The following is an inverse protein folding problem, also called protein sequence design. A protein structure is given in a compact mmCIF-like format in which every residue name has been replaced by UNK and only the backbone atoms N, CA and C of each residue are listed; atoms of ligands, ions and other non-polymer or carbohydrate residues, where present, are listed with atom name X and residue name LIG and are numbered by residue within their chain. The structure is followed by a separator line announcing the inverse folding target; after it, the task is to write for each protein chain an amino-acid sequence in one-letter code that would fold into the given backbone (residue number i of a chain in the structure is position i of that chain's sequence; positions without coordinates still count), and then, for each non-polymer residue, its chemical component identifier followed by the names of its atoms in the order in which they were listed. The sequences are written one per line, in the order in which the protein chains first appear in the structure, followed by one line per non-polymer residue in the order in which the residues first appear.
data_IF_098745303339
#
_entry.id   IF_098745303339
#
_cell.length_a   1.000
_cell.length_b   1.000
_cell.length_c   1.000
_cell.angle_alpha   90.00
_cell.angle_beta   90.00
_cell.angle_gamma   90.00
#
_symmetry.space_group_name_H-M   'P 1'
#
loop_
_entity.id
_entity.type
_entity.pdbx_description
1 polymer ?
#
# COMPACT_ATOMS: atom_id res chain seq x y z
N UNK A 1 6.20 -16.51 34.76
CA UNK A 1 5.60 -17.91 33.95
C UNK A 1 4.76 -17.21 32.69
N UNK A 2 5.25 -18.40 31.33
CA UNK A 2 5.16 -17.92 29.50
C UNK A 2 3.47 -17.99 30.12
N UNK A 3 3.01 -17.97 28.47
CA UNK A 3 2.47 -18.59 28.00
C UNK A 3 1.71 -17.64 26.60
N UNK A 4 2.67 -18.04 25.24
CA UNK A 4 2.22 -18.03 24.09
C UNK A 4 1.07 -18.50 23.66
N UNK A 5 0.41 -17.65 22.76
CA UNK A 5 -1.31 -17.52 22.09
C UNK A 5 -1.09 -17.06 20.85
N UNK A 6 -0.62 -17.25 19.63
CA UNK A 6 -1.54 -18.61 18.37
C UNK A 6 -1.89 -17.41 17.29
N UNK A 7 -1.28 -17.32 16.19
CA UNK A 7 -1.45 -16.37 15.28
C UNK A 7 -2.22 -18.12 14.61
N UNK A 8 -3.70 -17.83 14.46
CA UNK A 8 -4.45 -18.68 13.28
C UNK A 8 -6.03 -17.85 13.60
N UNK A 9 -6.25 -17.11 12.88
CA UNK A 9 -7.74 -16.39 12.02
C UNK A 9 -6.40 -15.69 10.80
N UNK A 10 -7.64 -16.21 9.42
CA UNK A 10 -8.83 -16.77 8.89
C UNK A 10 -8.52 -17.07 7.35
N UNK A 11 -8.25 -18.27 7.13
CA UNK A 11 -8.25 -19.19 6.03
C UNK A 11 -10.04 -19.23 5.72
N UNK A 12 -10.24 -18.48 4.85
CA UNK A 12 -11.92 -17.99 5.04
C UNK A 12 -12.45 -19.25 3.93
N UNK A 13 -13.43 -19.73 4.61
CA UNK A 13 -14.16 -20.72 4.28
C UNK A 13 -14.77 -20.75 2.59
N UNK A 14 -14.12 -21.64 1.81
CA UNK A 14 -14.63 -22.00 0.49
C UNK A 14 -15.28 -23.24 0.46
N UNK A 15 -16.69 -23.01 1.14
CA UNK A 15 -17.45 -23.85 0.55
C UNK A 15 -17.81 -23.78 -1.31
N UNK A 16 -17.48 -24.13 -2.19
CA UNK A 16 -18.67 -25.07 -2.94
C UNK A 16 -17.88 -26.20 -3.54
N UNK A 17 -19.71 -26.82 -3.92
CA UNK A 17 -19.69 -28.24 -4.64
C UNK A 17 -18.68 -29.59 -4.89
N UNK A 18 -19.26 -30.59 -3.97
CA UNK A 18 -19.47 -31.97 -4.38
C UNK A 18 -19.30 -32.21 -5.69
N UNK A 19 -18.06 -32.91 -6.06
CA UNK A 19 -18.33 -34.30 -7.38
C UNK A 19 -18.08 -35.10 -6.87
N UNK A 20 -18.27 -36.25 -7.00
CA UNK A 20 -18.34 -37.39 -6.44
C UNK A 20 -17.31 -38.53 -7.43
N UNK A 21 -16.19 -38.98 -7.43
CA UNK A 21 -15.70 -40.04 -7.60
C UNK A 21 -14.16 -40.23 -7.30
N UNK A 22 -14.02 -40.66 -6.20
CA UNK A 22 -13.63 -42.46 -5.80
C UNK A 22 -12.34 -42.70 -6.10
N UNK A 23 -11.61 -43.07 -5.00
CA UNK A 23 -10.84 -44.35 -4.95
C UNK A 23 -9.33 -43.93 -5.82
N UNK A 24 -8.24 -44.25 -4.73
CA UNK A 24 -6.84 -44.49 -4.52
C UNK A 24 -5.97 -44.73 -3.96
N UNK A 25 -5.99 -45.61 -2.35
CA UNK A 25 -4.95 -45.52 -1.57
C UNK A 25 -3.74 -45.99 -2.20
N UNK A 26 -2.76 -45.77 -1.60
CA UNK A 26 -1.59 -46.43 -1.44
C UNK A 26 -0.61 -45.75 -0.69
N UNK A 27 -0.80 -46.94 0.48
CA UNK A 27 0.35 -46.36 1.50
C UNK A 27 1.71 -46.99 1.20
N UNK A 28 2.57 -45.93 1.70
CA UNK A 28 4.22 -46.77 2.11
C UNK A 28 4.17 -46.49 3.13
N UNK A 29 4.45 -47.19 4.47
CA UNK A 29 5.61 -46.85 5.23
C UNK A 29 7.06 -47.30 5.07
N UNK A 30 7.97 -45.94 5.32
CA UNK A 30 9.24 -46.58 5.56
C UNK A 30 9.44 -46.04 7.24
N UNK A 31 9.71 -46.77 7.86
CA UNK A 31 9.98 -46.39 9.62
C UNK A 31 11.61 -47.15 9.73
N UNK A 32 13.07 -46.08 9.58
CA UNK A 32 13.72 -46.68 10.38
C UNK A 32 14.78 -46.09 11.22
N UNK A 33 14.85 -46.37 12.64
CA UNK A 33 15.24 -45.92 13.65
C UNK A 33 16.89 -46.29 13.78
N UNK A 34 17.83 -45.77 14.28
CA UNK A 34 19.04 -45.97 14.92
C UNK A 34 20.00 -44.23 14.68
N UNK A 35 20.82 -44.06 15.44
CA UNK A 35 21.40 -43.89 16.83
C UNK A 35 22.36 -42.72 17.13
N UNK A 36 22.37 -42.30 18.08
CA UNK A 36 23.05 -41.16 18.57
C UNK A 36 24.45 -41.64 18.78
N UNK A 37 25.35 -40.77 18.07
CA UNK A 37 27.01 -40.54 19.19
C UNK A 37 27.19 -38.92 18.21
N UNK A 38 27.90 -38.14 19.56
CA UNK A 38 28.84 -37.16 19.33
C UNK A 38 30.23 -36.95 19.37
N UNK A 39 31.08 -36.56 18.82
CA UNK A 39 32.74 -36.37 18.86
C UNK A 39 33.28 -34.86 19.20
N UNK A 40 33.47 -34.62 19.98
CA UNK A 40 34.16 -33.37 20.93
C UNK A 40 35.83 -33.63 20.61
N UNK A 41 36.28 -32.71 20.13
CA UNK A 41 37.98 -32.16 20.47
C UNK A 41 37.77 -30.89 20.71
N UNK A 42 37.93 -30.15 22.47
CA UNK A 42 39.27 -30.24 23.00
C UNK A 42 39.92 -28.90 22.90
N UNK A 43 39.91 -28.15 23.54
CA UNK A 43 40.52 -26.65 23.79
C UNK A 43 42.06 -26.75 23.95
N UNK A 44 42.63 -25.87 23.43
CA UNK A 44 43.65 -25.26 24.90
C UNK A 44 43.95 -23.77 24.68
N UNK A 45 44.14 -23.00 25.24
CA UNK A 45 44.48 -21.35 25.70
C UNK A 45 46.17 -21.71 25.56
N UNK A 46 46.85 -20.51 24.86
CA UNK A 46 47.94 -19.16 25.85
C UNK A 46 48.03 -18.11 25.27
N UNK A 47 48.05 -17.25 25.47
CA UNK A 47 48.86 -16.28 26.88
C UNK A 47 50.19 -16.67 26.65
N UNK A 48 50.98 -15.29 26.43
CA UNK A 48 51.77 -14.13 26.84
C UNK A 48 51.93 -12.91 26.43
N UNK A 49 51.24 -12.11 27.18
CA UNK A 49 52.02 -10.53 27.04
C UNK A 49 53.47 -10.35 27.69
N UNK A 50 54.33 -9.46 26.42
CA UNK A 50 55.48 -8.90 27.15
C UNK A 50 55.70 -7.82 26.36
N UNK A 51 55.59 -6.80 26.84
CA UNK A 51 57.19 -5.94 27.91
C UNK A 51 58.16 -5.81 26.85
N UNK A 52 58.39 -4.94 25.93
CA UNK A 52 59.37 -4.52 25.25
C UNK A 52 59.49 -2.92 25.14
N UNK A 53 60.57 -2.26 25.94
CA UNK A 53 60.76 -1.33 26.33
C UNK A 53 61.26 -0.66 24.96
N UNK A 54 60.65 0.91 24.45
CA UNK A 54 61.31 1.86 24.06
C UNK A 54 62.49 1.92 23.38
N UNK A 55 62.57 2.10 22.00
CA UNK A 55 63.58 2.70 20.99
C UNK A 55 62.69 4.14 20.50
N UNK A 56 63.37 4.68 20.80
CA UNK A 56 63.35 6.24 19.57
C UNK A 56 63.26 6.12 18.22
N UNK A 57 61.86 6.08 17.97
CA UNK A 57 62.04 6.29 16.07
C UNK A 57 61.38 7.98 15.79
N UNK A 58 62.22 8.81 14.74
CA UNK A 58 61.94 9.89 14.57
C UNK A 58 60.72 9.87 13.90
N UNK A 59 59.46 10.83 14.54
CA UNK A 59 58.37 10.97 14.45
C UNK A 59 58.11 11.22 12.81
N UNK A 60 58.00 10.35 11.71
CA UNK A 60 57.17 11.00 10.83
C UNK A 60 55.90 11.13 10.65
N UNK A 61 55.68 12.40 10.60
CA UNK A 61 53.91 12.19 10.74
C UNK A 61 52.86 11.46 9.60
N UNK A 62 52.89 10.17 9.92
CA UNK A 62 52.10 9.49 9.32
C UNK A 62 50.27 10.34 9.74
N UNK A 63 49.81 11.38 9.00
CA UNK A 63 48.60 11.72 9.11
C UNK A 63 47.67 10.19 9.48
N UNK A 64 46.73 10.46 10.72
CA UNK A 64 46.18 9.70 10.85
C UNK A 64 44.95 9.44 9.44
N UNK A 65 45.13 8.73 8.67
CA UNK A 65 44.22 7.97 7.41
C UNK A 65 42.66 7.77 8.44
N UNK A 66 41.76 8.40 8.72
CA UNK A 66 40.66 8.10 9.58
C UNK A 66 40.03 7.66 8.13
N UNK A 67 39.80 6.04 7.66
CA UNK A 67 39.32 5.35 6.93
C UNK A 67 37.36 5.69 7.62
N UNK A 68 37.31 6.94 7.08
CA UNK A 68 35.91 7.29 7.05
C UNK A 68 35.18 6.02 6.22
N UNK A 69 34.36 5.44 6.93
CA UNK A 69 33.62 4.46 6.59
C UNK A 69 32.54 5.13 5.56
N UNK A 70 32.80 4.89 4.06
CA UNK A 70 31.61 5.50 3.44
C UNK A 70 30.59 5.45 3.76
N UNK A 71 29.61 5.55 3.93
CA UNK A 71 28.43 5.33 4.16
C UNK A 71 27.61 5.23 2.83
N UNK A 72 27.31 3.51 3.19
CA UNK A 72 26.23 3.64 1.94
C UNK A 72 25.47 4.54 1.76
N UNK A 73 25.56 4.87 0.16
CA UNK A 73 24.71 6.53 0.33
C UNK A 73 23.28 5.53 0.41
N UNK A 74 22.55 6.75 1.02
CA UNK A 74 21.16 5.73 1.18
C UNK A 74 20.43 6.20 -0.19
N UNK A 75 20.05 4.67 -0.19
CA UNK A 75 18.83 4.65 -2.05
C UNK A 75 17.94 5.67 -1.22
N UNK A 76 17.26 6.75 -2.36
CA UNK A 76 16.21 7.77 -2.31
C UNK A 76 14.55 6.57 -2.56
N UNK A 77 13.65 6.24 -1.31
CA UNK A 77 13.27 5.86 -1.94
C UNK A 77 11.89 5.96 -3.18
N UNK A 78 11.41 4.98 -3.81
CA UNK A 78 10.70 5.62 -4.88
C UNK A 78 9.36 5.37 -5.04
N UNK A 79 8.32 6.65 -5.57
CA UNK A 79 6.69 6.47 -5.20
C UNK A 79 6.36 5.24 -5.48
N UNK A 80 5.29 4.13 -5.00
CA UNK A 80 4.32 3.26 -5.22
C UNK A 80 3.28 3.82 -5.75
N UNK A 81 2.83 4.01 -7.12
CA UNK A 81 1.88 4.36 -7.69
C UNK A 81 0.49 3.79 -7.70
N UNK A 82 -0.48 4.52 -7.18
CA UNK A 82 -1.92 3.45 -7.19
C UNK A 82 -2.89 3.50 -8.20
N UNK A 83 -3.74 3.01 -8.48
CA UNK A 83 -4.62 2.70 -9.54
C UNK A 83 -5.99 2.14 -8.95
N UNK A 84 -7.11 2.88 -9.07
CA UNK A 84 -8.47 2.28 -8.58
C UNK A 84 -9.40 2.00 -10.11
N UNK A 85 -10.09 0.96 -9.99
CA UNK A 85 -10.44 0.44 -11.13
C UNK A 85 -12.11 -0.06 -10.55
N UNK A 86 -13.20 0.52 -11.00
CA UNK A 86 -14.67 0.15 -10.64
C UNK A 86 -15.08 -0.78 -11.29
N UNK A 87 -14.26 -1.34 -12.60
CA UNK A 87 -14.57 -2.63 -13.39
C UNK A 87 -14.41 -3.71 -12.76
N UNK A 88 -13.05 -3.67 -12.35
CA UNK A 88 -12.22 -4.72 -11.39
C UNK A 88 -12.87 -5.25 -9.85
N UNK A 89 -13.48 -3.70 -9.63
CA UNK A 89 -13.13 -3.11 -8.08
C UNK A 89 -12.08 -3.81 -7.33
N UNK A 90 -10.92 -3.03 -7.78
CA UNK A 90 -9.48 -3.86 -7.62
C UNK A 90 -8.72 -2.40 -7.53
N UNK A 91 -7.62 -2.19 -6.77
CA UNK A 91 -6.29 -1.53 -6.95
C UNK A 91 -5.19 -2.33 -7.64
N UNK A 92 -4.14 -1.10 -8.53
CA UNK A 92 -2.80 -1.67 -8.55
C UNK A 92 -2.08 -1.07 -7.96
N UNK A 93 -0.54 -1.70 -8.01
CA UNK A 93 0.27 -0.37 -7.02
C UNK A 93 1.72 -0.93 -8.35
N UNK A 94 2.27 -0.42 -8.28
CA UNK A 94 3.56 -0.29 -8.73
C UNK A 94 5.16 1.19 -8.96
N UNK A 95 6.27 0.66 -8.45
CA UNK A 95 6.86 2.02 -8.75
C UNK A 95 7.15 1.85 -10.27
N UNK A 96 7.03 0.99 -11.16
CA UNK A 96 7.61 0.93 -12.62
C UNK A 96 6.61 2.12 -13.11
N UNK A 97 8.00 3.56 -13.16
CA UNK A 97 7.25 4.25 -14.54
C UNK A 97 6.75 4.11 -15.41
N UNK A 98 7.30 2.77 -16.13
CA UNK A 98 6.64 2.73 -17.33
C UNK A 98 5.38 2.12 -17.15
N UNK A 99 4.87 1.20 -16.16
CA UNK A 99 3.99 0.37 -16.27
C UNK A 99 3.14 1.47 -16.21
N UNK A 100 3.17 2.19 -14.65
CA UNK A 100 2.14 3.27 -14.59
C UNK A 100 2.07 4.25 -15.89
N UNK A 101 2.93 4.57 -16.80
CA UNK A 101 2.89 5.54 -17.97
C UNK A 101 1.97 4.86 -19.14
N UNK A 102 2.51 3.37 -19.32
CA UNK A 102 1.67 2.29 -19.89
C UNK A 102 -0.43 2.01 -19.58
N UNK A 103 -0.31 1.73 -18.26
CA UNK A 103 -1.44 1.92 -18.32
C UNK A 103 -2.36 3.25 -18.03
N UNK A 104 -1.84 4.50 -18.06
CA UNK A 104 -2.32 5.58 -18.32
C UNK A 104 -2.87 5.94 -19.65
N UNK A 105 -1.83 5.21 -20.27
CA UNK A 105 -2.26 5.54 -21.99
C UNK A 105 -3.23 4.61 -22.70
N UNK A 106 -2.95 3.52 -22.26
CA UNK A 106 -3.68 2.31 -22.80
C UNK A 106 -5.22 1.73 -22.60
N UNK A 107 -5.54 2.28 -20.73
CA UNK A 107 -6.69 1.81 -20.08
C UNK A 107 -7.03 2.68 -19.22
N UNK A 108 -6.84 3.68 -19.37
CA UNK A 108 -7.73 5.17 -18.92
C UNK A 108 -8.93 5.45 -18.37
N UNK A 109 -9.71 4.40 -19.10
CA UNK A 109 -11.43 4.22 -19.14
C UNK A 109 -11.28 3.08 -18.36
N UNK A 110 -10.32 2.34 -17.56
CA UNK A 110 -10.77 1.13 -16.93
C UNK A 110 -10.33 1.53 -15.36
N UNK A 111 -9.10 2.33 -15.69
CA UNK A 111 -8.11 2.40 -14.64
C UNK A 111 -7.77 3.83 -14.12
N UNK A 112 -8.31 4.23 -13.00
CA UNK A 112 -8.01 5.63 -12.30
C UNK A 112 -6.70 5.74 -11.99
N UNK A 113 -5.79 7.05 -12.41
CA UNK A 113 -4.86 6.81 -11.66
C UNK A 113 -5.34 7.77 -10.02
N UNK A 114 -4.67 6.96 -9.46
CA UNK A 114 -4.56 8.18 -7.77
C UNK A 114 -3.59 8.94 -7.71
N UNK A 115 -2.56 8.37 -8.15
CA UNK A 115 -1.41 9.09 -7.44
C UNK A 115 -0.25 8.19 -6.93
N UNK A 116 0.63 8.60 -6.33
CA UNK A 116 1.45 8.15 -5.49
C UNK A 116 0.68 7.84 -3.73
N UNK A 117 0.80 6.77 -3.53
CA UNK A 117 -0.03 6.56 -2.18
C UNK A 117 1.18 6.23 -0.69
N UNK A 118 2.74 5.64 -1.16
CA UNK A 118 3.74 5.51 -0.33
C UNK A 118 4.87 5.53 -1.07
N UNK A 119 5.98 5.52 -0.52
CA UNK A 119 7.43 5.17 -1.15
C UNK A 119 8.13 4.20 -0.89
N UNK A 120 8.56 3.29 -1.30
CA UNK A 120 9.39 2.32 -1.27
C UNK A 120 10.73 2.28 -2.18
N UNK A 121 11.69 1.09 -2.15
CA UNK A 121 12.75 0.87 -2.75
C UNK A 121 12.70 0.01 -3.94
N UNK A 122 13.47 0.19 -5.05
CA UNK A 122 13.11 -0.65 -6.20
C UNK A 122 14.13 -1.56 -6.47
N UNK A 123 15.48 -1.30 -5.27
CA UNK A 123 16.21 -2.22 -4.89
C UNK A 123 16.81 -2.64 -3.69
N UNK A 124 17.22 -3.90 -3.09
CA UNK A 124 17.29 -4.35 -1.60
C UNK A 124 18.23 -2.68 -0.75
N UNK A 125 17.50 -2.70 0.03
CA UNK A 125 18.28 -1.40 1.08
C UNK A 125 18.23 -2.53 2.21
N UNK A 126 19.80 -2.20 2.86
CA UNK A 126 19.87 -2.66 4.50
C UNK A 126 18.74 -2.42 5.02
N UNK A 127 18.03 -3.34 5.86
CA UNK A 127 16.59 -3.64 6.74
C UNK A 127 15.87 -4.03 6.35
N UNK A 128 16.17 -3.77 4.41
CA UNK A 128 14.57 -4.40 4.12
C UNK A 128 14.33 -5.77 3.43
N UNK A 129 13.08 -5.94 2.93
CA UNK A 129 12.56 -7.39 2.87
C UNK A 129 11.71 -7.29 1.28
N UNK A 130 11.78 -8.21 0.42
CA UNK A 130 10.95 -8.10 -0.39
C UNK A 130 9.39 -8.18 -0.62
N UNK A 131 8.82 -7.27 -1.22
CA UNK A 131 7.27 -7.61 -1.37
C UNK A 131 6.91 -8.32 -2.95
N UNK A 132 6.42 -9.32 -2.77
CA UNK A 132 5.95 -10.33 -3.77
C UNK A 132 4.27 -9.61 -4.29
N UNK A 133 4.89 -9.82 -5.81
CA UNK A 133 3.84 -9.26 -6.80
C UNK A 133 3.18 -10.90 -7.32
N UNK A 134 1.80 -11.31 -7.30
CA UNK A 134 0.96 -12.22 -8.28
C UNK A 134 -0.39 -11.09 -8.67
N UNK A 135 -0.18 -12.46 -9.82
CA UNK A 135 -1.65 -11.80 -10.96
C UNK A 135 -2.64 -13.48 -11.10
N UNK A 136 -3.85 -12.62 -11.18
CA UNK A 136 -4.89 -13.71 -11.45
C UNK A 136 -5.68 -12.99 -12.43
N UNK A 137 -5.09 -14.09 -13.66
CA UNK A 137 -6.68 -14.15 -14.93
C UNK A 137 -7.92 -14.17 -14.65
N UNK A 138 -8.09 -15.30 -13.59
CA UNK A 138 -9.42 -15.24 -13.34
C UNK A 138 -10.43 -14.58 -12.31
N UNK A 139 -9.36 -14.34 -11.30
CA UNK A 139 -9.99 -13.00 -10.22
C UNK A 139 -9.68 -11.53 -11.25
N UNK A 140 -8.98 -11.13 -12.12
CA UNK A 140 -8.82 -9.80 -12.99
C UNK A 140 -7.60 -8.63 -11.81
N UNK A 141 -7.09 -9.43 -10.80
CA UNK A 141 -6.65 -9.02 -9.71
C UNK A 141 -4.76 -8.69 -9.63
N UNK A 142 -4.55 -8.41 -8.64
CA UNK A 142 -2.85 -8.46 -8.26
C UNK A 142 -3.23 -8.88 -6.49
N UNK A 143 -2.46 -9.60 -6.28
CA UNK A 143 -1.62 -9.72 -4.83
C UNK A 143 -0.89 -9.38 -4.65
N UNK A 144 -0.39 -9.32 -3.19
CA UNK A 144 1.11 -8.68 -2.93
C UNK A 144 0.74 -8.75 -1.22
N UNK A 145 1.98 -9.40 -0.59
CA UNK A 145 2.83 -10.02 0.46
C UNK A 145 4.27 -9.67 0.80
N UNK A 146 4.49 -9.48 1.63
CA UNK A 146 6.09 -9.21 2.38
C UNK A 146 6.23 -10.54 3.33
N UNK A 147 5.12 -11.40 3.25
CA UNK A 147 5.27 -12.85 4.08
C UNK A 147 5.86 -13.62 2.73
N UNK A 148 7.17 -14.36 3.48
CA UNK A 148 7.54 -15.19 2.83
C UNK A 148 6.77 -16.58 2.51
N UNK A 149 6.36 -17.07 3.87
CA UNK A 149 5.49 -17.99 3.56
C UNK A 149 3.79 -18.07 3.09
N UNK A 150 3.58 -16.75 3.10
CA UNK A 150 2.43 -16.65 1.85
C UNK A 150 2.80 -16.88 1.02
N UNK A 151 3.82 -16.25 0.47
CA UNK A 151 4.29 -16.17 -0.70
C UNK A 151 4.49 -17.66 -1.51
N UNK A 152 5.08 -18.39 -0.21
CA UNK A 152 5.17 -19.85 -0.79
C UNK A 152 4.13 -20.83 -0.50
N UNK A 153 2.85 -20.61 0.69
CA UNK A 153 1.43 -21.20 0.28
C UNK A 153 0.46 -20.68 -0.89
N UNK A 154 0.53 -19.08 -1.47
CA UNK A 154 0.38 -19.31 -2.87
C UNK A 154 0.82 -20.10 -4.11
N UNK A 155 1.92 -19.60 -4.00
CA UNK A 155 2.96 -20.66 -5.17
C UNK A 155 1.90 -22.11 -5.38
N UNK A 156 2.15 -23.07 -4.36
CA UNK A 156 2.09 -24.18 -3.70
C UNK A 156 0.90 -24.71 -3.56
N UNK A 157 -0.58 -23.64 -3.35
CA UNK A 157 -1.65 -24.02 -3.33
C UNK A 157 -2.94 -23.41 -4.07
N UNK A 158 -2.41 -22.61 -4.76
CA UNK A 158 -3.08 -22.00 -6.00
C UNK A 158 -2.44 -21.84 -7.04
N UNK A 159 -1.62 -22.36 -7.98
CA UNK A 159 -0.93 -22.56 -9.30
C UNK A 159 -1.44 -22.13 -10.48
N UNK A 160 -2.93 -22.78 -10.30
CA UNK A 160 -3.56 -22.68 -12.04
C UNK A 160 -4.43 -21.40 -11.16
N UNK A 161 -4.42 -20.29 -10.31
CA UNK A 161 -5.21 -18.88 -10.06
C UNK A 161 -4.45 -18.28 -10.06
N UNK A 162 -2.34 -18.21 -9.21
CA UNK A 162 -2.29 -16.99 -9.06
C UNK A 162 -0.93 -17.45 -10.03
N UNK A 163 -0.32 -16.86 -10.83
CA UNK A 163 0.67 -16.65 -11.73
C UNK A 163 1.75 -15.69 -10.57
N UNK A 164 3.03 -16.35 -9.98
CA UNK A 164 4.06 -15.16 -9.53
C UNK A 164 4.77 -14.56 -10.44
N UNK A 165 4.55 -13.36 -10.24
CA UNK A 165 5.45 -12.12 -11.19
C UNK A 165 6.76 -11.80 -10.11
N UNK A 166 6.70 -12.24 -9.09
CA UNK A 166 8.53 -11.78 -8.71
C UNK A 166 8.49 -11.11 -7.64
N UNK A 167 9.57 -10.44 -7.78
CA UNK A 167 9.82 -9.26 -6.44
C UNK A 167 9.15 -7.65 -7.25
N UNK A 168 8.47 -6.85 -6.49
CA UNK A 168 7.56 -5.63 -6.71
C UNK A 168 8.76 -4.75 -6.57
N UNK A 169 8.99 -4.68 -5.51
CA UNK A 169 9.77 -3.53 -4.54
C UNK A 169 10.20 -3.89 -3.35
N UNK A 170 10.40 -3.45 -2.46
CA UNK A 170 11.32 -3.31 -1.00
C UNK A 170 10.88 -2.54 -0.14
N UNK A 171 10.12 -3.14 0.85
CA UNK A 171 9.93 -2.43 1.63
C UNK A 171 10.49 -2.80 3.88
N UNK A 172 10.18 -2.21 4.71
CA UNK A 172 10.56 -2.54 6.04
C UNK A 172 9.80 -3.46 6.58
N UNK A 173 10.49 -4.52 7.44
CA UNK A 173 9.29 -5.89 8.07
C UNK A 173 8.92 -5.08 9.21
N UNK A 174 6.84 -4.92 9.36
CA UNK A 174 6.36 -4.73 10.01
C UNK A 174 7.21 -4.81 11.84
N UNK A 175 7.76 -5.56 11.69
CA UNK A 175 8.53 -5.47 12.86
C UNK A 175 9.96 -4.89 13.33
N UNK A 176 10.20 -3.63 12.00
CA UNK A 176 11.12 -3.09 11.92
C UNK A 176 11.35 -2.06 13.05
N UNK A 177 12.23 -1.52 13.85
CA UNK A 177 12.69 -0.58 15.16
C UNK A 177 13.22 0.47 13.76
N UNK A 178 13.29 0.82 12.68
CA UNK A 178 13.81 1.71 11.82
C UNK A 178 13.32 2.72 12.01
N UNK A 179 13.35 4.06 12.41
CA UNK A 179 12.77 5.19 12.46
C UNK A 179 12.22 5.95 11.30
N UNK A 180 10.65 6.67 11.63
CA UNK A 180 10.60 7.45 10.58
C UNK A 180 10.06 6.59 9.68
N UNK A 181 9.25 5.16 9.70
CA UNK A 181 8.49 4.43 8.91
C UNK A 181 6.93 4.48 9.60
N UNK A 182 6.18 4.14 8.71
CA UNK A 182 4.55 4.05 9.16
C UNK A 182 4.22 2.75 8.55
N UNK A 183 3.05 1.78 9.04
CA UNK A 183 2.69 0.54 8.68
C UNK A 183 1.75 0.49 7.36
N UNK A 184 1.79 -0.49 6.87
CA UNK A 184 0.93 -0.93 5.46
C UNK A 184 -0.22 -1.69 6.15
N UNK A 185 -1.24 -0.82 6.44
CA UNK A 185 -2.49 -1.86 6.21
C UNK A 185 -2.82 -2.37 5.65
N UNK A 186 -3.69 -4.14 5.45
CA UNK A 186 -3.93 -4.83 4.54
C UNK A 186 -5.43 -5.39 4.79
N UNK A 187 -6.43 -5.08 4.34
CA UNK A 187 -7.77 -5.55 4.39
C UNK A 187 -8.07 -6.18 2.84
N UNK A 188 -9.16 -7.16 3.22
CA UNK A 188 -9.95 -8.43 2.68
C UNK A 188 -11.21 -7.37 2.37
N UNK A 189 -11.62 -7.76 0.67
CA UNK A 189 -13.31 -7.91 0.59
C UNK A 189 -13.71 -9.17 -0.31
N UNK A 190 -14.54 -10.26 0.73
CA UNK A 190 -15.31 -11.35 -0.05
C UNK A 190 -15.87 -10.79 -0.96
N UNK A 191 -16.35 -9.11 -0.90
CA UNK A 191 -17.50 -8.92 -2.08
C UNK A 191 -16.40 -8.92 -3.33
N UNK A 192 -15.70 -8.04 -3.01
CA UNK A 192 -15.01 -7.88 -4.40
C UNK A 192 -13.74 -8.89 -4.83
N UNK A 193 -13.34 -10.16 -3.75
CA UNK A 193 -12.41 -10.78 -4.14
C UNK A 193 -10.99 -10.16 -4.05
N UNK A 194 -10.85 -9.07 -3.54
CA UNK A 194 -9.52 -8.14 -3.68
C UNK A 194 -8.88 -7.46 -2.07
N UNK A 195 -7.42 -7.59 -2.32
CA UNK A 195 -7.07 -6.73 -1.23
C UNK A 195 -6.99 -5.18 -1.53
N UNK A 196 -7.15 -4.63 0.10
CA UNK A 196 -6.65 -3.62 -0.26
C UNK A 196 -5.74 -2.77 0.76
N UNK A 197 -4.96 -1.79 0.40
CA UNK A 197 -3.80 -1.87 0.96
C UNK A 197 -3.44 0.08 0.98
N UNK A 198 -3.04 0.25 2.02
CA UNK A 198 -2.73 1.62 2.56
C UNK A 198 -1.89 2.28 3.86
N UNK A 199 -0.82 3.19 3.49
CA UNK A 199 0.36 3.78 4.36
C UNK A 199 -0.76 4.82 5.10
N UNK A 200 -1.97 5.43 4.60
CA UNK A 200 -2.97 6.78 5.17
C UNK A 200 -3.08 5.95 6.58
N UNK A 201 -3.32 6.35 7.82
CA UNK A 201 -3.81 6.22 9.04
C UNK A 201 -5.30 6.52 8.97
N UNK A 202 -5.28 7.53 7.79
CA UNK A 202 -7.02 8.21 8.10
C UNK A 202 -7.33 7.30 7.43
N UNK A 203 -6.91 7.05 5.70
CA UNK A 203 -7.59 5.94 4.91
C UNK A 203 -7.97 4.72 5.65
N UNK A 204 -6.94 4.30 6.39
CA UNK A 204 -7.07 3.15 7.52
C UNK A 204 -8.00 2.90 8.28
N UNK A 205 -8.28 4.12 9.19
CA UNK A 205 -9.66 4.51 10.21
C UNK A 205 -10.53 4.80 9.14
N UNK A 206 -10.91 5.29 8.86
CA UNK A 206 -11.92 5.57 7.46
C UNK A 206 -12.24 4.05 6.54
N UNK A 207 -11.95 3.39 6.14
CA UNK A 207 -12.22 1.90 5.66
C UNK A 207 -13.05 1.72 7.14
N UNK A 208 -12.29 1.63 8.41
CA UNK A 208 -12.74 0.89 8.98
C UNK A 208 -13.95 1.21 9.63
N UNK A 209 -14.19 2.71 9.63
CA UNK A 209 -15.31 3.20 10.50
C UNK A 209 -16.65 2.90 9.76
N UNK A 210 -16.49 2.99 7.97
CA UNK A 210 -17.43 3.32 7.35
C UNK A 210 -17.91 2.52 6.55
N UNK A 211 -16.52 1.12 6.53
CA UNK A 211 -17.06 0.29 5.49
C UNK A 211 -16.87 -1.25 5.54
N UNK A 212 -16.48 -0.92 7.06
CA UNK A 212 -16.58 -2.83 7.77
C UNK A 212 -17.13 -3.77 7.36
N UNK A 213 -18.51 -3.47 7.29
CA UNK A 213 -19.57 -4.61 6.23
C UNK A 213 -18.48 -4.81 4.94
N UNK A 214 -17.73 -4.49 4.38
CA UNK A 214 -17.50 -4.96 2.88
C UNK A 214 -15.30 -4.98 3.06
N UNK A 215 -15.03 -4.54 3.63
CA UNK A 215 -13.57 -4.30 4.10
C UNK A 215 -12.95 -4.84 5.31
N UNK A 216 -12.74 -6.26 5.53
CA UNK A 216 -12.28 -6.94 6.94
C UNK A 216 -10.54 -6.47 6.97
N UNK A 217 -10.33 -5.66 8.10
CA UNK A 217 -9.16 -5.40 8.37
C UNK A 217 -8.45 -6.54 8.99
N UNK A 218 -7.01 -6.47 8.18
CA UNK A 218 -6.28 -7.88 8.52
C UNK A 218 -5.12 -7.56 9.12
N UNK A 219 -4.92 -6.36 9.37
CA UNK A 219 -3.53 -6.11 10.55
C UNK A 219 -2.66 -4.88 9.00
N UNK A 220 -1.48 -4.37 10.12
CA UNK A 220 -0.07 -3.95 9.41
C UNK A 220 0.76 -4.94 9.37
N UNK A 221 1.05 -5.02 7.60
CA UNK A 221 1.62 -6.01 6.76
C UNK A 221 2.45 -5.66 6.78
N UNK A 222 3.32 -4.44 6.32
CA UNK A 222 4.74 -4.35 6.16
C UNK A 222 5.03 -2.80 6.61
N UNK A 223 5.77 -2.20 6.60
CA UNK A 223 6.36 -0.47 6.58
C UNK A 223 7.10 -0.06 5.45
N UNK A 224 7.17 1.47 5.50
CA UNK A 224 7.44 1.83 4.75
C UNK A 224 7.76 3.76 4.95
N UNK A 225 8.86 4.24 4.24
CA UNK A 225 9.21 5.56 4.69
C UNK A 225 7.78 6.52 4.74
N UNK A 226 7.88 7.08 6.51
CA UNK A 226 6.61 7.89 6.84
C UNK A 226 6.84 9.16 5.94
N UNK A 227 8.01 9.90 4.92
CA UNK A 227 7.73 10.76 4.62
C UNK A 227 7.37 10.82 3.05
N UNK A 228 6.85 9.47 2.45
CA UNK A 228 6.34 9.27 1.34
C UNK A 228 4.48 9.02 1.50
N UNK A 229 4.50 9.45 2.90
CA UNK A 229 2.72 9.23 2.36
C UNK A 229 2.54 10.30 2.64
N UNK A 230 1.36 10.49 1.95
CA UNK A 230 0.24 12.02 1.36
C UNK A 230 0.33 12.21 2.82
N UNK A 231 0.13 13.18 3.46
CA UNK A 231 -0.53 14.24 4.52
C UNK A 231 -1.75 14.14 3.54
N UNK A 232 -2.58 13.70 4.73
CA UNK A 232 -4.14 13.37 4.47
C UNK A 232 -4.83 14.59 4.52
N UNK A 233 -5.25 15.30 3.43
CA UNK A 233 -5.75 16.54 3.40
C UNK A 233 -7.46 15.34 2.74
N UNK A 234 -8.43 16.05 3.57
CA UNK A 234 -9.62 15.78 3.84
C UNK A 234 -10.08 15.23 1.99
N UNK A 235 -10.57 14.00 1.72
CA UNK A 235 -10.67 13.14 0.82
C UNK A 235 -10.76 14.58 -0.34
N UNK A 236 -9.95 14.86 -1.42
CA UNK A 236 -10.35 15.71 -2.31
C UNK A 236 -11.51 15.45 -3.12
N UNK A 237 -12.82 16.18 -2.81
CA UNK A 237 -14.32 15.79 -3.68
C UNK A 237 -13.12 15.17 -4.85
N UNK A 238 -14.12 13.82 -5.10
CA UNK A 238 -14.21 13.32 -6.23
C UNK A 238 -13.63 14.62 -7.53
N UNK A 239 -12.97 14.50 -8.57
CA UNK A 239 -12.70 15.53 -9.47
C UNK A 239 -13.83 15.42 -10.07
N UNK A 240 -14.64 16.24 -9.57
CA UNK A 240 -15.93 16.44 -10.55
C UNK A 240 -15.32 17.45 -11.60
N UNK A 241 -16.26 18.02 -12.58
CA UNK A 241 -15.97 19.16 -13.45
C UNK A 241 -14.83 20.00 -13.22
N UNK A 242 -13.80 19.79 -13.82
CA UNK A 242 -12.95 21.16 -13.43
C UNK A 242 -13.21 22.41 -13.03
N UNK A 243 -12.81 22.98 -11.34
CA UNK A 243 -13.30 24.12 -11.26
C UNK A 243 -13.80 24.99 -12.15
N UNK A 244 -15.29 25.03 -12.44
CA UNK A 244 -15.13 26.48 -13.36
C UNK A 244 -14.19 27.49 -13.14
N UNK A 245 -14.29 28.47 -14.43
CA UNK A 245 -13.63 29.56 -14.61
C UNK A 245 -14.38 30.93 -13.78
N UNK A 246 -13.78 31.64 -13.16
CA UNK A 246 -14.65 32.27 -12.19
C UNK A 246 -15.87 33.63 -13.05
N UNK A 247 -16.80 32.69 -13.07
CA UNK A 247 -17.86 33.66 -13.57
C UNK A 247 -17.90 35.26 -13.89
N UNK A 248 -17.94 35.77 -12.70
CA UNK A 248 -18.35 37.05 -11.97
C UNK A 248 -19.21 37.43 -11.59
N UNK A 249 -20.09 38.46 -11.89
CA UNK A 249 -21.32 38.94 -11.80
C UNK A 249 -21.49 39.17 -13.46
N UNK A 250 -21.98 38.03 -13.78
CA UNK A 250 -22.32 37.96 -15.14
C UNK A 250 -23.82 37.83 -15.63
N UNK A 251 -24.64 37.38 -14.18
CA UNK A 251 -25.86 36.39 -14.64
C UNK A 251 -26.87 36.94 -13.37
N UNK A 252 -28.00 37.75 -13.80
CA UNK A 252 -29.48 38.12 -13.20
C UNK A 252 -30.36 36.87 -13.44
N UNK A 253 -31.56 37.25 -12.36
CA UNK A 253 -32.43 36.33 -12.38
C UNK A 253 -33.31 36.47 -13.11
N UNK A 254 -33.57 37.06 -14.16
CA UNK A 254 -33.78 37.83 -15.55
C UNK A 254 -32.93 36.84 -16.75
N UNK A 255 -31.76 36.19 -16.49
CA UNK A 255 -31.34 35.70 -17.60
C UNK A 255 -31.84 33.98 -17.49
N UNK A 256 -32.22 34.06 -16.41
CA UNK A 256 -33.00 32.46 -16.63
C UNK A 256 -34.45 31.78 -16.59
N UNK A 257 -35.15 30.96 -17.35
CA UNK A 257 -36.09 31.08 -17.96
C UNK A 257 -37.47 30.72 -17.19
N UNK A 258 -36.41 29.73 -15.95
CA UNK A 258 -37.42 29.37 -14.60
C UNK A 258 -36.39 28.77 -13.53
N UNK A 259 -36.45 28.61 -12.55
CA UNK A 259 -35.93 28.62 -10.98
C UNK A 259 -34.72 26.96 -11.03
N UNK A 260 -35.40 25.89 -11.75
CA UNK A 260 -34.29 24.72 -12.06
C UNK A 260 -33.08 25.59 -12.68
N UNK A 261 -33.20 26.02 -13.55
CA UNK A 261 -31.94 26.52 -14.67
C UNK A 261 -31.00 27.33 -13.75
N UNK A 262 -31.97 28.26 -12.76
CA UNK A 262 -30.83 29.34 -11.67
C UNK A 262 -30.40 28.81 -10.59
N UNK A 263 -31.36 28.00 -10.38
CA UNK A 263 -30.62 26.67 -9.14
C UNK A 263 -29.61 25.96 -9.63
N UNK A 264 -29.17 25.55 -10.88
CA UNK A 264 -28.11 24.66 -11.90
C UNK A 264 -26.73 25.62 -11.64
N UNK A 265 -27.18 26.84 -12.02
CA UNK A 265 -25.99 27.78 -12.59
C UNK A 265 -25.62 28.26 -10.77
N UNK A 266 -26.16 28.72 -9.83
CA UNK A 266 -25.84 28.94 -8.16
C UNK A 266 -25.29 27.05 -7.74
N UNK A 267 -25.67 26.54 -8.15
CA UNK A 267 -25.05 25.22 -7.06
C UNK A 267 -23.58 24.83 -7.89
N UNK A 268 -23.85 25.70 -9.05
CA UNK A 268 -22.57 25.16 -9.71
C UNK A 268 -21.34 25.97 -9.36
N UNK A 269 -21.48 27.09 -8.90
CA UNK A 269 -20.49 28.34 -9.08
C UNK A 269 -20.58 28.66 -6.83
N UNK A 270 -21.78 28.59 -6.57
CA UNK A 270 -22.20 28.95 -5.17
C UNK A 270 -20.80 28.26 -4.61
N UNK A 271 -20.41 26.89 -4.57
CA UNK A 271 -19.38 26.09 -3.63
C UNK A 271 -17.99 26.80 -4.01
N UNK A 272 -17.83 28.04 -4.88
CA UNK A 272 -16.49 28.05 -5.45
C UNK A 272 -15.97 30.03 -5.24
N UNK A 273 -17.24 30.36 -5.68
CA UNK A 273 -16.87 32.08 -5.38
C UNK A 273 -18.49 32.52 -4.40
N UNK A 274 -18.88 31.35 -3.87
CA UNK A 274 -20.04 32.30 -2.93
C UNK A 274 -21.39 32.66 -3.96
N UNK A 275 -22.04 33.44 -3.20
CA UNK A 275 -23.37 33.72 -4.34
C UNK A 275 -22.54 35.32 -5.27
N UNK A 276 -21.59 34.60 -6.24
CA UNK A 276 -21.25 35.73 -7.27
C UNK A 276 -21.69 36.68 -7.97
N UNK A 277 -23.09 36.12 -8.24
CA UNK A 277 -24.00 36.99 -8.98
C UNK A 277 -24.96 37.54 -8.78
N UNK A 278 -25.32 37.19 -7.26
CA UNK A 278 -26.02 37.90 -6.17
C UNK A 278 -27.56 37.40 -6.49
N UNK A 279 -28.09 35.79 -6.82
CA UNK A 279 -29.31 35.22 -7.38
C UNK A 279 -30.09 34.91 -6.24
N UNK A 280 -28.99 34.99 -4.85
CA UNK A 280 -29.93 35.03 -3.13
C UNK A 280 -29.48 36.24 -2.69
N UNK A 281 -30.31 36.82 -2.82
CA UNK A 281 -30.78 38.77 -1.90
C UNK A 281 -30.75 38.30 -0.69
N UNK A 282 -31.56 37.16 0.18
CA UNK A 282 -31.68 36.81 1.82
C UNK A 282 -30.97 35.69 2.39
N UNK A 283 -29.47 35.35 1.67
CA UNK A 283 -28.75 34.51 1.89
C UNK A 283 -29.36 33.48 2.52
N UNK A 284 -30.81 32.95 2.24
CA UNK A 284 -31.05 31.46 2.69
C UNK A 284 -30.78 30.57 1.77
N UNK A 285 -30.04 30.66 0.72
CA UNK A 285 -29.99 29.43 -0.03
C UNK A 285 -30.13 29.29 -1.36
N UNK A 286 -31.64 30.10 -1.08
CA UNK A 286 -32.57 29.93 -2.68
C UNK A 286 -32.29 30.70 -3.67
N UNK A 287 -31.55 30.69 -4.18
CA UNK A 287 -31.62 32.09 -5.81
C UNK A 287 -33.14 32.03 -6.29
N UNK A 288 -32.86 33.09 -6.75
CA UNK A 288 -33.89 33.53 -7.92
C UNK A 288 -35.27 33.25 -7.19
N UNK A 289 -35.61 33.42 -5.96
CA UNK A 289 -37.14 32.93 -5.35
C UNK A 289 -38.42 33.58 -6.24
N UNK A 290 -38.37 34.44 -7.24
CA UNK A 290 -39.30 35.43 -8.06
C UNK A 290 -39.58 34.54 -9.27
N UNK A 291 -38.57 33.13 -9.81
CA UNK A 291 -38.60 32.73 -11.23
C UNK A 291 -39.81 31.66 -10.62
N UNK A 292 -40.57 31.23 -11.57
CA UNK A 292 -41.60 30.34 -12.01
C UNK A 292 -40.41 29.13 -11.56
N UNK A 293 -41.49 28.41 -10.92
CA UNK A 293 -40.89 26.54 -10.04
C UNK A 293 -40.09 27.13 -8.84
N UNK A 294 -40.31 28.23 -8.21
CA UNK A 294 -39.13 28.36 -6.86
C UNK A 294 -40.38 27.81 -5.80
N UNK A 295 -39.17 27.01 -4.51
CA UNK A 295 -40.04 26.45 -3.72
C UNK A 295 -40.98 27.32 -2.58
#
# INVERSE_FOLDING_TARGET
MLHVASVLAILGDFHFMRLHTRVGSAAIAFLLLMTLAPAAATALESSSAESFQDWDVPRNQASAATTSVESAAAVDPTPVYRFWSPVYQAHFFTTDVAERDAINARWSNIWTYEGPRYTAFSTQVAGTIPLYRFWSAQLNGHFYTADVSERDAVIARWPDTWSYEGVAYYVYPNTTSTPDTVPVARFWSSVSQHHFYTASVTERDGVIRNWSATWSYEGDNFRVPAAGVPVDQPPAPNPGPSQPGNPGDTKNCSDFRNYAEAKSWFDTYYPYYGDIAKLDGNNDGIPCESLPGAP
#
